data_IF_367254933188
#
_entry.id   IF_367254933188
#
_cell.length_a   1.000
_cell.length_b   1.000
_cell.length_c   1.000
_cell.angle_alpha   90.00
_cell.angle_beta   90.00
_cell.angle_gamma   90.00
#
_symmetry.space_group_name_H-M   'P 1'
#
loop_
_entity.id
_entity.type
_entity.pdbx_description
1 polymer ?
#
# COMPACT_ATOMS: atom_id res chain seq x y z
N UNK A 1 -1.72 9.50 43.77
CA UNK A 1 -1.77 9.67 42.61
C UNK A 1 -0.84 8.24 42.18
N UNK A 2 -2.02 7.31 41.82
CA UNK A 2 -1.56 5.41 41.02
C UNK A 2 -1.27 5.97 39.67
N UNK A 3 0.15 5.90 39.15
CA UNK A 3 0.93 5.94 38.62
C UNK A 3 0.02 4.64 37.54
N UNK A 4 -0.47 5.20 36.65
CA UNK A 4 -1.52 4.17 35.58
C UNK A 4 0.19 3.56 34.83
N UNK A 5 0.53 2.16 35.12
CA UNK A 5 1.42 1.14 34.30
C UNK A 5 0.57 2.01 32.67
N UNK A 6 1.71 2.35 31.60
CA UNK A 6 1.41 2.40 30.29
C UNK A 6 1.12 1.08 29.83
N UNK A 7 -0.50 0.77 28.92
CA UNK A 7 -0.83 -0.16 28.16
C UNK A 7 -0.46 -0.51 27.54
N UNK A 8 1.41 -0.88 27.67
CA UNK A 8 2.75 -0.98 26.58
C UNK A 8 3.57 -1.82 26.61
N UNK A 9 3.94 -2.67 26.16
CA UNK A 9 3.34 -3.62 24.85
C UNK A 9 2.37 -4.83 25.53
N UNK A 10 1.67 -5.56 24.94
CA UNK A 10 1.42 -6.42 25.76
C UNK A 10 2.22 -7.78 25.68
N UNK A 11 1.89 -8.87 26.78
CA UNK A 11 2.59 -9.93 26.98
C UNK A 11 3.36 -10.64 26.28
N UNK A 12 2.08 -10.77 24.99
CA UNK A 12 2.81 -11.92 23.39
C UNK A 12 4.01 -11.56 22.95
N UNK A 13 4.86 -10.11 23.11
CA UNK A 13 5.90 -9.25 22.59
C UNK A 13 7.03 -10.00 23.79
N UNK A 14 6.85 -10.64 24.91
CA UNK A 14 7.75 -11.02 25.90
C UNK A 14 9.02 -11.99 25.57
N UNK A 15 8.24 -12.65 24.25
CA UNK A 15 9.50 -14.12 23.75
C UNK A 15 10.21 -13.43 23.23
N UNK A 16 10.18 -12.44 22.17
CA UNK A 16 11.00 -11.17 21.75
C UNK A 16 11.67 -10.96 22.43
N UNK A 17 11.56 -9.86 22.78
CA UNK A 17 12.42 -9.66 24.31
C UNK A 17 13.32 -10.41 24.85
N UNK A 18 13.04 -11.61 25.30
CA UNK A 18 13.41 -12.71 26.32
C UNK A 18 14.74 -13.05 25.13
N UNK A 19 14.51 -13.29 23.76
CA UNK A 19 15.10 -13.83 22.84
C UNK A 19 16.20 -13.10 22.57
N UNK A 20 16.10 -11.61 22.88
CA UNK A 20 17.05 -10.54 22.48
C UNK A 20 18.55 -10.29 23.78
N UNK A 21 18.23 -10.62 24.96
CA UNK A 21 19.32 -10.55 25.93
C UNK A 21 19.51 -11.62 26.76
N UNK A 22 20.79 -11.41 27.31
CA UNK A 22 21.64 -12.75 27.81
C UNK A 22 20.78 -13.23 29.07
N UNK A 23 19.77 -12.36 29.43
CA UNK A 23 18.92 -12.74 30.92
C UNK A 23 17.42 -13.37 30.85
N UNK A 24 17.54 -14.26 31.36
CA UNK A 24 16.36 -15.15 31.83
C UNK A 24 15.04 -14.46 32.17
N UNK A 25 15.16 -13.33 32.47
CA UNK A 25 14.28 -12.14 33.00
C UNK A 25 13.61 -11.24 31.93
N UNK A 26 12.16 -11.69 31.91
CA UNK A 26 11.46 -11.05 31.29
C UNK A 26 11.03 -9.30 31.10
N UNK A 27 10.87 -9.06 32.76
CA UNK A 27 10.90 -8.07 33.39
C UNK A 27 11.84 -7.09 33.05
N UNK A 28 13.12 -7.45 33.27
CA UNK A 28 14.19 -6.59 32.80
C UNK A 28 14.47 -6.14 31.90
N UNK A 29 14.18 -7.69 30.69
CA UNK A 29 14.59 -6.91 29.01
C UNK A 29 13.51 -6.32 28.65
N UNK A 30 11.92 -6.31 28.93
CA UNK A 30 10.73 -5.32 28.74
C UNK A 30 11.75 -3.86 29.04
N UNK A 31 11.54 -4.07 30.72
CA UNK A 31 12.30 -2.17 30.95
C UNK A 31 13.35 -1.65 30.13
N UNK A 32 14.18 -2.34 29.57
CA UNK A 32 15.32 -2.03 28.56
C UNK A 32 14.66 -2.10 27.28
N UNK A 33 13.90 -2.81 26.87
CA UNK A 33 13.35 -2.39 25.93
C UNK A 33 12.44 -0.87 25.53
N UNK A 34 12.20 -1.04 26.38
CA UNK A 34 11.03 0.55 26.76
C UNK A 34 12.23 1.68 27.16
N UNK A 35 13.24 1.52 27.89
CA UNK A 35 14.03 2.40 27.58
C UNK A 35 14.75 2.32 26.42
N UNK A 36 15.53 2.05 25.31
CA UNK A 36 15.66 2.06 24.16
C UNK A 36 14.77 2.95 23.53
N UNK A 37 13.20 2.55 23.42
CA UNK A 37 12.48 2.91 22.37
C UNK A 37 12.13 4.46 22.90
N UNK A 38 11.77 4.69 24.21
CA UNK A 38 12.28 6.61 25.06
C UNK A 38 12.91 7.02 24.75
N UNK A 39 14.31 6.53 24.46
CA UNK A 39 15.34 7.82 24.42
C UNK A 39 15.57 7.19 22.68
N UNK A 40 14.96 6.77 21.47
CA UNK A 40 14.88 6.52 20.75
C UNK A 40 13.52 7.50 19.96
N UNK A 41 12.59 7.69 20.70
CA UNK A 41 11.35 8.29 20.29
C UNK A 41 11.84 10.26 20.44
N UNK A 42 12.44 10.32 21.76
CA UNK A 42 12.71 11.12 21.61
C UNK A 42 13.98 11.80 21.04
N UNK A 43 14.88 11.24 20.37
CA UNK A 43 15.53 11.89 19.39
C UNK A 43 15.11 12.10 18.41
N UNK A 44 13.87 11.14 17.77
CA UNK A 44 13.11 11.66 16.47
C UNK A 44 12.39 12.62 16.74
N UNK A 45 11.29 12.63 17.97
CA UNK A 45 10.47 13.70 18.28
C UNK A 45 11.13 15.12 17.89
N UNK A 46 12.32 15.07 18.74
CA UNK A 46 13.08 16.24 18.55
C UNK A 46 13.42 16.50 17.37
N UNK A 47 14.08 15.76 16.24
CA UNK A 47 14.32 15.74 14.95
C UNK A 47 12.58 16.30 14.01
N UNK A 48 12.12 15.80 14.68
CA UNK A 48 10.57 15.96 13.65
C UNK A 48 10.39 17.19 14.07
N UNK A 49 9.97 17.54 15.65
CA UNK A 49 8.95 18.50 16.05
C UNK A 49 10.13 19.81 17.02
N UNK A 50 11.61 19.41 16.57
CA UNK A 50 11.99 20.62 17.27
C UNK A 50 11.95 20.64 18.46
N UNK A 51 11.06 20.28 19.06
CA UNK A 51 10.99 19.95 20.89
C UNK A 51 12.11 19.26 21.31
N UNK A 52 12.42 19.69 22.92
CA UNK A 52 13.27 19.05 23.32
C UNK A 52 12.53 17.25 23.62
N UNK A 53 11.36 17.79 24.29
CA UNK A 53 10.39 16.98 24.98
C UNK A 53 8.99 16.93 24.55
N UNK A 54 8.33 15.60 24.38
CA UNK A 54 7.11 15.58 23.90
C UNK A 54 6.69 15.72 25.43
N UNK A 55 5.10 16.25 25.10
CA UNK A 55 4.04 16.22 26.56
C UNK A 55 4.12 14.38 27.28
N UNK A 56 3.91 13.92 28.34
CA UNK A 56 3.29 13.08 28.27
C UNK A 56 2.75 12.29 27.94
N UNK A 57 1.47 12.40 27.64
CA UNK A 57 0.73 11.73 27.01
C UNK A 57 0.93 11.76 25.22
N UNK A 58 1.68 12.71 24.48
CA UNK A 58 1.78 12.23 23.18
C UNK A 58 3.17 11.43 23.43
N UNK A 59 3.76 11.35 24.01
CA UNK A 59 4.91 10.15 24.22
C UNK A 59 4.37 8.78 24.26
N UNK A 60 3.14 8.64 25.00
CA UNK A 60 3.02 7.13 24.73
C UNK A 60 2.01 6.92 23.33
N UNK A 61 1.96 7.86 22.73
CA UNK A 61 1.43 7.70 21.22
C UNK A 61 2.49 7.83 20.18
N UNK A 62 3.74 8.53 20.47
CA UNK A 62 4.85 8.09 19.73
C UNK A 62 5.45 6.52 19.98
N UNK A 63 5.64 6.03 20.94
CA UNK A 63 6.25 5.19 21.41
C UNK A 63 5.00 3.94 20.82
N UNK A 64 3.62 3.62 21.12
CA UNK A 64 2.96 2.89 20.75
C UNK A 64 2.93 2.61 19.03
N UNK A 65 2.99 4.10 18.11
CA UNK A 65 2.91 3.64 16.80
C UNK A 65 4.28 2.99 16.57
N UNK A 66 5.72 3.46 17.01
CA UNK A 66 6.95 3.42 17.01
C UNK A 66 7.04 1.76 16.75
N UNK A 67 6.60 1.26 18.22
CA UNK A 67 6.81 -0.60 18.46
C UNK A 67 5.71 -1.27 17.62
N UNK A 68 4.28 -0.74 16.97
CA UNK A 68 3.72 -1.61 16.10
C UNK A 68 4.40 -1.69 14.83
N UNK A 69 5.57 -0.18 14.51
CA UNK A 69 6.49 -0.26 13.01
C UNK A 69 7.84 -1.79 13.28
N UNK A 70 8.12 -1.70 14.46
CA UNK A 70 9.32 -2.42 14.69
C UNK A 70 9.16 -3.85 14.83
N UNK A 71 8.04 -4.22 15.14
CA UNK A 71 7.41 -5.62 15.38
C UNK A 71 7.18 -6.10 14.82
N UNK A 72 6.33 -5.42 13.52
CA UNK A 72 6.26 -5.79 12.02
C UNK A 72 7.18 -6.24 11.42
N UNK A 73 8.31 -5.39 11.94
CA UNK A 73 9.68 -5.65 11.03
C UNK A 73 9.99 -6.69 11.71
N UNK A 74 10.75 -6.57 12.73
CA UNK A 74 10.57 -8.06 13.97
C UNK A 74 10.18 -9.59 13.23
N UNK A 75 8.78 -9.49 13.28
CA UNK A 75 8.30 -10.72 13.10
C UNK A 75 8.48 -11.17 11.80
N UNK A 76 8.63 -10.34 10.43
CA UNK A 76 9.13 -10.58 8.94
C UNK A 76 10.57 -10.72 9.10
N UNK A 77 11.59 -10.16 9.98
CA UNK A 77 12.96 -10.96 9.32
C UNK A 77 13.09 -11.63 10.10
N UNK A 78 12.94 -12.05 11.64
CA UNK A 78 13.21 -13.14 12.71
C UNK A 78 12.61 -14.41 12.12
N UNK A 79 11.61 -14.61 10.60
CA UNK A 79 11.82 -15.86 9.77
C UNK A 79 12.62 -16.13 9.45
N UNK A 80 13.56 -15.50 8.79
CA UNK A 80 14.90 -15.65 7.69
C UNK A 80 16.01 -15.66 9.07
N UNK A 81 16.38 -15.09 9.59
CA UNK A 81 17.63 -15.17 10.73
C UNK A 81 16.94 -14.17 12.21
N UNK A 82 17.69 -14.79 13.56
CA UNK A 82 17.16 -13.80 14.52
C UNK A 82 18.18 -12.81 14.27
N UNK A 83 17.34 -11.64 14.92
CA UNK A 83 17.75 -10.61 14.90
C UNK A 83 18.05 -9.84 15.67
N UNK A 84 19.27 -8.77 16.21
CA UNK A 84 18.97 -8.27 17.12
C UNK A 84 18.21 -6.59 17.43
N UNK A 85 17.72 -6.62 18.40
CA UNK A 85 16.83 -5.28 18.43
C UNK A 85 17.88 -3.97 17.90
N UNK A 86 18.77 -3.77 18.50
CA UNK A 86 19.70 -2.89 17.87
C UNK A 86 20.09 -2.82 16.49
N UNK A 87 20.85 -4.31 15.94
CA UNK A 87 20.25 -4.18 14.30
C UNK A 87 19.23 -3.77 13.35
N UNK A 88 18.16 -4.13 14.50
CA UNK A 88 17.00 -4.01 13.76
C UNK A 88 16.48 -2.67 13.46
N UNK A 89 16.57 -1.93 14.75
CA UNK A 89 16.62 -0.41 14.32
C UNK A 89 17.61 0.19 13.36
N UNK A 90 18.92 -0.19 13.74
CA UNK A 90 19.89 0.28 12.58
C UNK A 90 19.26 0.43 11.30
N UNK A 91 18.89 -0.72 11.15
CA UNK A 91 18.32 -1.56 9.76
C UNK A 91 17.29 -0.23 9.12
N UNK A 92 16.45 -0.59 9.94
CA UNK A 92 15.20 0.35 10.05
C UNK A 92 15.44 2.34 9.50
N UNK A 93 16.27 2.40 10.51
CA UNK A 93 17.15 3.92 10.35
C UNK A 93 17.64 4.09 8.97
N UNK A 94 18.31 2.89 8.38
CA UNK A 94 19.18 2.91 7.03
C UNK A 94 18.22 2.90 5.75
N UNK A 95 16.79 2.10 5.99
CA UNK A 95 16.08 2.24 5.12
C UNK A 95 16.06 0.73 4.90
N UNK A 96 17.01 -0.34 5.32
CA UNK A 96 16.64 -2.03 5.04
C UNK A 96 15.71 -2.39 5.84
N UNK A 97 15.20 -2.84 5.21
CA UNK A 97 13.59 -3.52 5.38
C UNK A 97 13.75 -4.92 5.20
N UNK A 98 14.59 -5.56 4.79
CA UNK A 98 15.41 -6.83 4.05
C UNK A 98 14.69 -7.45 3.19
N UNK A 99 13.96 -7.34 2.74
CA UNK A 99 13.39 -7.61 1.36
C UNK A 99 13.87 -6.77 0.34
N UNK A 100 13.80 -5.14 0.49
CA UNK A 100 14.51 -3.73 -0.10
C UNK A 100 15.19 -2.95 0.36
N UNK A 101 16.04 -2.70 -0.12
CA UNK A 101 17.08 -1.19 0.63
C UNK A 101 15.90 -0.16 -0.26
N UNK A 102 15.52 0.86 0.52
CA UNK A 102 14.65 1.78 0.52
C UNK A 102 15.69 3.37 0.95
N UNK A 103 15.43 4.22 0.30
CA UNK A 103 16.11 5.55 0.85
C UNK A 103 14.99 6.04 1.85
N UNK A 104 15.90 6.25 2.57
CA UNK A 104 14.65 7.20 3.94
C UNK A 104 14.96 6.35 5.21
N UNK A 105 14.69 7.47 6.20
CA UNK A 105 14.35 6.41 7.61
C UNK A 105 13.23 5.93 8.09
N UNK A 106 12.68 4.85 8.20
CA UNK A 106 11.21 4.81 8.66
C UNK A 106 10.55 5.15 9.74
N UNK A 107 11.58 4.97 10.66
CA UNK A 107 11.32 5.25 12.06
C UNK A 107 10.80 6.61 12.15
N UNK A 108 11.96 7.45 11.68
CA UNK A 108 11.56 9.14 11.12
C UNK A 108 10.28 9.46 11.05
N UNK A 109 10.30 8.68 9.57
CA UNK A 109 8.76 8.59 9.15
C UNK A 109 7.32 8.37 10.13
N UNK A 110 7.76 7.33 10.47
CA UNK A 110 6.44 6.76 11.79
C UNK A 110 6.33 7.93 12.52
N UNK A 111 7.17 8.47 13.13
CA UNK A 111 7.23 9.80 14.08
C UNK A 111 6.51 11.31 13.60
N UNK A 112 7.26 11.71 12.07
CA UNK A 112 6.63 12.20 11.26
C UNK A 112 5.02 12.26 11.45
N UNK A 113 4.49 10.85 10.76
CA UNK A 113 3.39 10.72 10.66
C UNK A 113 2.32 10.73 12.13
N UNK A 114 3.05 10.36 13.37
CA UNK A 114 2.37 10.89 14.71
C UNK A 114 2.05 12.11 14.76
N UNK A 115 3.26 12.90 14.56
CA UNK A 115 3.30 14.43 14.89
C UNK A 115 2.21 15.07 13.93
N UNK A 116 2.31 14.52 12.57
CA UNK A 116 1.35 15.41 11.60
C UNK A 116 -0.18 15.07 12.30
N UNK A 117 -0.29 13.70 12.79
CA UNK A 117 -1.70 13.69 13.84
C UNK A 117 -1.90 14.37 15.06
N UNK A 118 -1.25 14.62 15.48
CA UNK A 118 -1.04 15.62 16.53
C UNK A 118 -0.93 17.13 16.27
N UNK A 119 -1.18 17.15 15.00
CA UNK A 119 -0.83 19.01 14.45
C UNK A 119 -0.09 19.66 14.37
N UNK A 120 1.34 18.91 14.85
CA UNK A 120 2.39 19.72 15.33
C UNK A 120 2.90 20.74 13.78
N UNK A 121 3.01 22.07 14.10
CA UNK A 121 3.23 22.69 13.14
C UNK A 121 4.65 22.29 12.56
N UNK A 122 5.76 22.18 13.11
CA UNK A 122 7.15 22.10 12.78
C UNK A 122 7.35 20.69 11.80
N UNK A 123 6.25 19.36 12.47
CA UNK A 123 6.21 18.62 11.63
C UNK A 123 5.51 18.80 10.63
N UNK A 124 4.35 19.59 10.23
CA UNK A 124 3.93 20.11 8.89
C UNK A 124 4.72 20.77 7.93
N UNK A 125 5.78 22.06 8.58
CA UNK A 125 6.63 22.46 7.77
C UNK A 125 7.58 21.33 6.95
N UNK A 126 8.38 20.48 7.85
CA UNK A 126 9.08 19.32 7.36
C UNK A 126 8.40 18.20 5.98
N UNK A 127 6.72 17.94 6.48
CA UNK A 127 6.41 17.26 5.59
C UNK A 127 6.08 17.94 4.08
N UNK A 128 5.86 19.42 4.32
CA UNK A 128 5.86 20.13 2.98
C UNK A 128 7.05 20.46 2.25
N UNK A 129 8.56 20.36 3.11
CA UNK A 129 9.44 20.84 2.45
C UNK A 129 10.16 19.50 2.14
N UNK A 130 10.08 18.40 2.84
CA UNK A 130 10.80 17.22 1.94
C UNK A 130 9.54 16.22 0.85
N UNK A 131 8.73 16.16 1.41
CA UNK A 131 7.57 15.64 0.60
C UNK A 131 6.73 16.27 -0.17
N UNK A 132 6.19 17.23 -0.37
CA UNK A 132 5.12 17.75 -0.72
C UNK A 132 6.07 18.43 -2.81
N UNK A 133 7.68 18.13 -2.79
CA UNK A 133 8.07 18.44 -4.08
C UNK A 133 7.65 16.93 -5.09
N UNK A 134 8.10 15.77 -4.00
CA UNK A 134 7.95 14.53 -4.92
C UNK A 134 6.27 14.51 -5.10
N UNK A 135 5.46 14.75 -4.18
CA UNK A 135 4.26 14.35 -4.45
C UNK A 135 3.53 14.96 -5.19
N UNK A 136 4.02 16.46 -5.58
CA UNK A 136 3.69 16.82 -6.89
C UNK A 136 4.18 16.51 -8.19
N UNK A 137 5.57 16.05 -8.15
CA UNK A 137 6.37 15.16 -9.30
C UNK A 137 5.25 13.82 -9.81
N UNK A 138 4.85 13.11 -8.80
CA UNK A 138 3.91 12.05 -8.61
C UNK A 138 2.67 12.14 -9.59
N UNK A 139 2.18 13.63 -8.60
CA UNK A 139 0.57 13.86 -9.37
C UNK A 139 0.69 14.30 -11.17
N UNK A 140 1.71 14.65 -11.30
CA UNK A 140 2.30 15.56 -12.33
C UNK A 140 2.21 14.27 -13.05
N UNK A 141 3.24 13.63 -13.35
CA UNK A 141 3.18 12.06 -13.76
C UNK A 141 1.87 11.15 -13.76
N UNK A 142 1.07 11.27 -12.83
CA UNK A 142 -0.47 10.48 -13.08
C UNK A 142 -1.19 11.72 -13.58
N UNK A 143 -1.61 12.34 -13.63
CA UNK A 143 -2.20 13.33 -14.48
C UNK A 143 -2.20 14.67 -14.81
N UNK A 144 -1.33 15.19 -15.44
CA UNK A 144 -1.13 16.21 -15.51
C UNK A 144 -0.93 17.33 -14.83
N UNK A 145 -0.64 18.74 -15.28
CA UNK A 145 -0.89 20.01 -14.38
C UNK A 145 -2.20 19.79 -13.87
N UNK A 146 -3.07 19.56 -14.47
CA UNK A 146 -4.17 19.62 -13.28
C UNK A 146 -4.23 18.41 -12.16
N UNK A 147 -3.92 17.60 -12.29
CA UNK A 147 -3.68 16.84 -10.84
C UNK A 147 -2.49 17.58 -9.87
N UNK A 148 -1.97 18.15 -10.39
CA UNK A 148 -0.91 19.15 -9.75
C UNK A 148 -1.86 20.18 -9.09
N UNK A 149 -2.23 20.52 -9.34
CA UNK A 149 -3.59 22.00 -8.84
C UNK A 149 -4.18 21.12 -8.29
N UNK A 150 -4.97 19.85 -8.29
CA UNK A 150 -5.54 19.27 -6.91
C UNK A 150 -4.86 18.90 -5.96
N UNK A 151 -3.58 18.64 -5.61
CA UNK A 151 -2.53 18.05 -4.53
C UNK A 151 -2.32 19.03 -3.49
N UNK A 152 -2.45 20.03 -3.99
CA UNK A 152 -2.26 21.35 -2.87
C UNK A 152 -3.64 20.74 -2.06
N UNK A 153 -4.77 20.76 -2.29
CA UNK A 153 -5.57 20.15 -1.11
C UNK A 153 -5.99 19.07 -1.01
N UNK A 154 -4.90 18.22 -2.01
CA UNK A 154 -5.42 16.88 -1.23
C UNK A 154 -4.24 16.70 0.45
N UNK A 155 -3.04 18.10 0.38
CA UNK A 155 -2.34 17.74 1.48
C UNK A 155 -2.98 18.03 2.93
N UNK A 156 -4.39 18.73 3.05
CA UNK A 156 -5.50 18.95 3.84
C UNK A 156 -5.69 17.92 3.66
N UNK A 157 -6.22 17.08 3.22
CA UNK A 157 -6.92 15.24 3.36
C UNK A 157 -6.33 14.77 3.73
N UNK A 158 -4.70 14.80 3.36
CA UNK A 158 -3.69 13.82 4.51
C UNK A 158 -4.11 14.17 5.80
N UNK A 159 -4.26 15.29 6.40
CA UNK A 159 -3.58 15.18 7.39
C UNK A 159 -5.12 16.13 8.59
N UNK A 160 -5.81 16.46 8.20
CA UNK A 160 -7.27 16.18 8.83
C UNK A 160 -8.37 15.10 8.38
N UNK A 161 -9.26 14.76 9.55
CA UNK A 161 -10.22 13.60 9.74
C UNK A 161 -11.41 14.16 8.32
N UNK A 162 -11.87 13.02 8.31
CA UNK A 162 -12.87 13.38 7.13
C UNK A 162 -14.60 12.04 7.42
N UNK A 163 -15.04 13.55 8.57
CA UNK A 163 -16.13 13.15 9.34
C UNK A 163 -15.61 12.11 10.15
N UNK A 164 -16.72 11.07 10.43
CA UNK A 164 -15.99 9.86 11.76
C UNK A 164 -14.74 9.04 10.93
N UNK A 165 -13.94 9.17 10.15
CA UNK A 165 -13.04 8.82 9.67
C UNK A 165 -11.90 9.58 10.19
N UNK A 166 -10.92 8.70 10.78
CA UNK A 166 -9.44 9.31 10.98
C UNK A 166 -8.63 9.66 9.86
N UNK A 167 -7.57 10.89 10.06
CA UNK A 167 -7.10 11.14 8.61
C UNK A 167 -6.00 10.19 8.14
N UNK A 168 -5.89 10.61 6.87
CA UNK A 168 -5.61 9.34 5.80
C UNK A 168 -4.26 9.01 6.59
N UNK A 169 -3.11 10.36 6.99
CA UNK A 169 -1.67 9.79 7.43
C UNK A 169 -1.77 8.67 8.73
N UNK A 170 -2.67 8.76 9.59
CA UNK A 170 -2.86 7.71 10.43
C UNK A 170 -2.80 6.40 10.00
N UNK A 171 -2.91 6.48 8.96
CA UNK A 171 -2.81 4.42 8.48
C UNK A 171 -1.95 4.37 8.08
N UNK A 172 -0.90 4.90 7.96
CA UNK A 172 0.62 4.98 8.24
C UNK A 172 1.44 4.25 9.21
N UNK A 173 1.80 3.37 8.81
CA UNK A 173 2.12 2.16 10.35
C UNK A 173 3.78 1.74 9.79
N UNK A 174 4.87 2.69 9.25
CA UNK A 174 5.93 1.85 8.76
C UNK A 174 6.21 0.69 8.00
N UNK A 175 5.16 -0.06 7.09
CA UNK A 175 5.39 -1.06 6.41
C UNK A 175 6.86 -0.83 5.76
N UNK A 176 6.53 0.34 5.06
CA UNK A 176 7.32 1.17 3.94
C UNK A 176 8.18 2.57 4.16
N UNK A 177 8.72 2.79 3.31
CA UNK A 177 9.15 4.27 3.87
C UNK A 177 7.66 5.33 3.50
N UNK A 178 7.38 6.70 4.02
CA UNK A 178 6.58 7.26 3.65
C UNK A 178 6.68 8.11 2.70
N UNK A 179 7.44 8.05 1.85
CA UNK A 179 7.35 8.47 0.31
C UNK A 179 6.96 7.16 -0.48
N UNK A 180 7.72 5.94 -0.29
CA UNK A 180 6.71 5.04 -1.13
C UNK A 180 5.74 5.05 -0.95
N UNK A 181 5.07 4.68 0.37
CA UNK A 181 3.40 4.86 0.72
C UNK A 181 2.61 6.17 0.34
N UNK A 182 3.15 6.98 0.29
CA UNK A 182 2.63 8.37 -0.69
C UNK A 182 2.68 8.41 -1.68
N UNK A 183 3.32 7.49 -2.62
CA UNK A 183 3.79 7.33 -4.28
C UNK A 183 2.05 6.97 -4.61
N UNK A 184 1.76 5.75 -3.93
CA UNK A 184 0.62 4.74 -3.89
C UNK A 184 -0.39 5.39 -3.52
N UNK A 185 -0.55 6.32 -1.89
CA UNK A 185 -1.99 7.05 -1.84
C UNK A 185 -2.29 8.13 -2.59
N UNK A 186 -1.31 9.12 -3.39
CA UNK A 186 -1.34 10.31 -4.48
C UNK A 186 -1.88 9.71 -5.68
N UNK A 187 -1.10 8.57 -6.26
CA UNK A 187 -1.64 7.73 -7.51
C UNK A 187 -3.15 7.37 -7.28
N UNK A 188 -3.49 6.72 -6.35
CA UNK A 188 -4.67 5.89 -6.32
C UNK A 188 -6.00 7.18 -5.65
N UNK A 189 -5.37 8.18 -5.71
CA UNK A 189 -6.60 9.58 -5.25
C UNK A 189 -6.84 10.26 -6.75
N UNK A 190 -5.24 10.48 -7.71
CA UNK A 190 -5.36 11.12 -8.87
C UNK A 190 -6.45 9.75 -9.84
N UNK A 191 -6.58 8.73 -9.70
CA UNK A 191 -7.04 7.29 -10.23
C UNK A 191 -8.75 7.19 -9.70
N UNK A 192 -8.93 7.61 -8.52
CA UNK A 192 -10.25 8.03 -8.04
C UNK A 192 -10.96 9.06 -8.20
N UNK A 193 -10.09 10.02 -8.58
CA UNK A 193 -11.19 11.60 -9.06
C UNK A 193 -10.82 11.78 -10.38
N UNK A 194 -10.59 10.88 -11.21
CA UNK A 194 -10.59 10.78 -12.87
C UNK A 194 -12.00 10.19 -12.92
N UNK A 195 -11.72 9.06 -12.05
CA UNK A 195 -12.84 8.01 -12.59
C UNK A 195 -14.57 8.63 -12.04
N UNK A 196 -14.34 9.45 -11.10
CA UNK A 196 -15.32 10.41 -10.50
C UNK A 196 -16.03 11.30 -10.79
N UNK A 197 -15.28 12.13 -11.74
CA UNK A 197 -15.21 12.83 -13.15
C UNK A 197 -15.52 12.58 -13.87
N UNK A 198 -15.29 11.17 -14.67
CA UNK A 198 -15.75 10.53 -15.65
C UNK A 198 -17.56 9.95 -15.22
N UNK A 199 -17.44 9.44 -14.25
CA UNK A 199 -19.03 9.45 -13.79
C UNK A 199 -20.33 10.29 -13.53
N UNK A 200 -19.61 11.97 -13.62
CA UNK A 200 -20.49 12.63 -13.74
C UNK A 200 -19.96 13.70 -14.97
N UNK A 201 -19.53 13.04 -15.99
CA UNK A 201 -19.33 14.08 -17.14
C UNK A 201 -20.30 13.23 -18.71
N UNK A 202 -21.08 12.42 -17.96
CA UNK A 202 -21.80 11.51 -19.12
C UNK A 202 -22.78 12.17 -19.63
N UNK A 203 -23.33 13.46 -19.37
CA UNK A 203 -24.02 14.46 -20.12
C UNK A 203 -23.44 15.51 -20.56
N UNK A 204 -22.20 14.90 -21.14
CA UNK A 204 -21.65 16.41 -23.00
C UNK A 204 -20.31 15.24 -22.79
N UNK A 205 -20.75 14.53 -24.30
CA UNK A 205 -19.57 13.93 -25.09
C UNK A 205 -19.73 15.24 -26.31
N UNK A 206 -18.43 15.10 -26.93
CA UNK A 206 -18.01 14.97 -28.26
C UNK A 206 -17.14 13.76 -28.02
N UNK A 207 -17.01 13.00 -28.44
CA UNK A 207 -16.12 12.18 -28.60
C UNK A 207 -14.72 12.37 -29.28
N UNK A 208 -13.72 12.39 -28.62
CA UNK A 208 -12.51 12.74 -28.74
C UNK A 208 -11.19 11.14 -29.20
N UNK A 209 -11.40 10.65 -30.12
CA UNK A 209 -10.51 9.86 -30.58
C UNK A 209 -8.89 11.04 -30.03
N UNK A 210 -7.94 10.10 -28.96
CA UNK A 210 -6.75 10.45 -28.65
C UNK A 210 -6.50 9.68 -27.72
N UNK A 211 -5.54 8.21 -27.76
CA UNK A 211 -4.72 8.00 -27.65
C UNK A 211 -4.66 6.06 -27.76
N UNK A 212 -4.08 6.06 -28.92
CA UNK A 212 -4.07 4.48 -29.60
C UNK A 212 -2.33 4.45 -29.85
N UNK A 213 -1.69 5.64 -29.89
CA UNK A 213 -0.19 5.24 -30.76
C UNK A 213 0.80 6.22 -30.01
N UNK A 214 1.00 5.68 -28.10
CA UNK A 214 1.99 5.77 -27.70
C UNK A 214 2.57 4.51 -26.68
N UNK A 215 1.70 3.46 -26.90
CA UNK A 215 1.93 2.01 -26.10
C UNK A 215 3.17 1.07 -26.73
N UNK A 216 3.27 1.49 -27.86
CA UNK A 216 4.01 0.20 -28.91
C UNK A 216 5.82 0.71 -29.15
N UNK A 217 5.81 1.87 -28.52
CA UNK A 217 7.26 2.16 -28.47
C UNK A 217 8.23 2.19 -26.88
N UNK A 218 7.98 1.14 -26.20
CA UNK A 218 9.24 0.74 -25.20
C UNK A 218 9.09 0.23 -24.21
N UNK A 219 10.27 -0.28 -24.45
CA UNK A 219 10.78 -1.75 -24.00
C UNK A 219 9.70 -2.95 -22.73
N UNK A 220 9.40 -3.88 -23.36
CA UNK A 220 9.00 -4.59 -22.38
C UNK A 220 9.65 -4.86 -21.59
N UNK A 221 9.42 -4.58 -20.12
CA UNK A 221 9.95 -4.67 -18.90
C UNK A 221 10.04 -6.36 -18.92
N UNK A 222 11.07 -6.80 -18.59
CA UNK A 222 11.52 -8.40 -18.11
C UNK A 222 9.97 -9.08 -17.33
N UNK A 223 9.99 -7.93 -16.07
CA UNK A 223 8.81 -8.48 -15.87
C UNK A 223 7.27 -8.47 -16.10
N UNK A 224 7.06 -7.59 -16.96
CA UNK A 224 6.02 -7.50 -17.96
C UNK A 224 6.20 -8.46 -19.24
N UNK A 225 6.91 -9.21 -19.35
CA UNK A 225 6.78 -10.37 -20.58
C UNK A 225 6.62 -11.76 -19.62
N UNK A 226 7.57 -11.75 -18.27
CA UNK A 226 7.28 -12.69 -17.70
C UNK A 226 5.26 -12.87 -17.26
N UNK A 227 4.68 -12.03 -16.93
CA UNK A 227 3.92 -11.91 -16.07
C UNK A 227 2.62 -12.19 -16.98
N UNK A 228 2.74 -10.96 -18.22
CA UNK A 228 1.58 -11.28 -19.44
C UNK A 228 1.37 -12.38 -19.35
N UNK A 229 2.05 -13.52 -19.94
CA UNK A 229 1.40 -14.88 -20.55
C UNK A 229 0.76 -15.53 -19.29
N UNK A 230 1.50 -15.69 -17.64
CA UNK A 230 0.36 -15.83 -16.71
C UNK A 230 -0.91 -15.48 -15.98
N UNK A 231 -0.63 -13.97 -16.91
CA UNK A 231 -2.09 -13.35 -16.13
C UNK A 231 -3.15 -14.22 -17.36
N UNK A 232 -2.62 -13.91 -18.58
CA UNK A 232 -3.52 -14.34 -19.84
C UNK A 232 -4.30 -15.64 -19.37
N UNK A 233 -3.32 -16.73 -19.05
CA UNK A 233 -3.41 -18.12 -18.69
C UNK A 233 -4.26 -18.00 -17.73
N UNK A 234 -4.10 -17.54 -16.34
CA UNK A 234 -4.80 -17.53 -15.13
C UNK A 234 -6.24 -17.16 -15.85
N UNK A 235 -6.35 -15.34 -16.14
CA UNK A 235 -7.80 -15.26 -16.49
C UNK A 235 -8.76 -16.47 -17.67
N UNK A 236 -7.72 -16.75 -18.31
CA UNK A 236 -8.40 -17.80 -19.25
C UNK A 236 -9.00 -19.23 -18.43
N UNK A 237 -9.03 -19.48 -17.46
CA UNK A 237 -9.29 -20.84 -16.54
C UNK A 237 -10.34 -20.56 -15.51
N UNK A 238 -10.28 -18.99 -15.43
CA UNK A 238 -12.13 -18.58 -14.54
C UNK A 238 -13.36 -19.29 -15.86
N UNK A 239 -14.45 -19.44 -14.94
CA UNK A 239 -15.38 -19.14 -15.61
C UNK A 239 -16.02 -17.85 -16.25
N UNK A 240 -16.91 -18.30 -17.23
CA UNK A 240 -17.46 -17.02 -17.84
C UNK A 240 -18.27 -16.46 -17.00
N UNK A 241 -18.72 -16.79 -15.93
CA UNK A 241 -19.60 -15.80 -14.46
C UNK A 241 -18.70 -15.06 -14.44
N UNK A 242 -17.56 -15.59 -14.05
CA UNK A 242 -16.07 -14.86 -12.42
C UNK A 242 -15.55 -14.11 -13.60
N UNK A 243 -15.65 -14.25 -15.05
CA UNK A 243 -15.07 -13.27 -15.91
C UNK A 243 -15.88 -11.93 -16.00
N UNK A 244 -17.07 -12.41 -15.88
CA UNK A 244 -18.05 -11.25 -16.06
C UNK A 244 -18.44 -10.40 -15.31
N UNK A 245 -18.46 -11.08 -13.95
CA UNK A 245 -18.36 -10.48 -12.60
C UNK A 245 -17.20 -9.54 -12.07
N UNK A 246 -15.84 -10.19 -12.37
CA UNK A 246 -14.45 -9.09 -12.48
C UNK A 246 -14.52 -8.22 -13.52
N UNK A 247 -14.99 -8.29 -14.46
CA UNK A 247 -15.16 -7.31 -15.57
C UNK A 247 -15.85 -6.16 -15.34
N UNK A 248 -17.14 -6.84 -14.69
CA UNK A 248 -18.42 -5.66 -14.06
C UNK A 248 -17.75 -4.72 -13.25
N UNK A 249 -17.02 -5.51 -12.22
CA UNK A 249 -16.37 -4.74 -10.89
C UNK A 249 -15.22 -3.95 -10.91
N UNK A 250 -14.41 -4.52 -11.64
CA UNK A 250 -13.30 -3.78 -11.87
C UNK A 250 -12.80 -2.78 -13.04
N UNK A 251 -13.42 -3.16 -14.46
CA UNK A 251 -12.98 -2.61 -15.61
C UNK A 251 -14.45 -1.16 -15.53
N UNK A 252 -15.54 -1.71 -15.58
CA UNK A 252 -16.67 -1.30 -15.46
C UNK A 252 -17.24 -0.12 -14.31
N UNK A 253 -16.26 -0.67 -13.11
CA UNK A 253 -16.34 -0.27 -12.21
C UNK A 253 -18.20 -0.03 -11.73
N UNK A 254 -19.22 -1.53 -11.82
CA UNK A 254 -19.88 -1.06 -11.73
C UNK A 254 -19.96 -1.35 -9.96
N UNK A 255 -20.73 -0.18 -9.43
CA UNK A 255 -21.04 -0.36 -7.64
C UNK A 255 -21.48 -2.09 -7.23
N UNK A 256 -21.06 -2.33 -6.15
CA UNK A 256 -21.55 -3.62 -5.42
C UNK A 256 -22.85 -3.84 -5.58
N UNK A 257 -23.08 -2.71 -4.74
CA UNK A 257 -24.75 -3.15 -4.71
C UNK A 257 -25.52 -3.01 -5.74
N UNK A 258 -25.19 -1.92 -6.93
CA UNK A 258 -26.12 -2.09 -8.37
C UNK A 258 -25.95 -3.46 -8.94
N UNK A 259 -24.34 -4.21 -9.03
CA UNK A 259 -24.24 -5.56 -10.03
C UNK A 259 -25.09 -6.19 -8.48
N UNK A 260 -25.00 -6.71 -7.30
CA UNK A 260 -25.92 -7.26 -6.57
C UNK A 260 -27.48 -7.37 -6.85
N UNK A 261 -28.03 -6.36 -7.29
CA UNK A 261 -29.14 -6.42 -7.39
C UNK A 261 -29.56 -6.34 -8.79
N UNK A 262 -28.69 -6.62 -9.73
CA UNK A 262 -28.56 -6.83 -11.06
C UNK A 262 -28.46 -8.72 -11.39
N UNK A 263 -27.71 -9.03 -10.82
CA UNK A 263 -27.78 -10.44 -11.11
C UNK A 263 -28.23 -11.27 -9.88
N UNK A 264 -29.87 -10.74 -8.91
CA UNK A 264 -30.25 -11.27 -7.85
C UNK A 264 -29.57 -11.51 -6.62
N UNK A 265 -28.60 -11.35 -5.89
CA UNK A 265 -27.96 -11.58 -4.92
C UNK A 265 -27.38 -10.68 -3.90
N UNK A 266 -27.21 -11.14 -2.38
CA UNK A 266 -26.85 -10.49 -1.71
C UNK A 266 -25.78 -9.82 -2.19
N UNK A 267 -25.12 -8.30 -1.70
CA UNK A 267 -24.32 -7.17 -1.87
C UNK A 267 -22.98 -8.08 -1.22
N UNK A 268 -23.33 -9.14 0.13
CA UNK A 268 -22.08 -9.89 0.85
C UNK A 268 -21.90 -10.91 0.11
N UNK A 269 -22.51 -11.43 -0.91
CA UNK A 269 -22.43 -13.00 -2.02
C UNK A 269 -21.37 -12.35 -2.97
N UNK A 270 -21.64 -11.02 -3.05
CA UNK A 270 -20.70 -10.45 -3.89
C UNK A 270 -19.37 -10.10 -4.05
N UNK A 271 -19.22 -9.67 -2.86
CA UNK A 271 -17.62 -9.43 -2.09
C UNK A 271 -17.20 -10.50 -1.73
N UNK A 272 -17.67 -11.96 -1.21
CA UNK A 272 -16.88 -13.48 -1.23
C UNK A 272 -16.98 -13.31 -2.54
N UNK A 273 -17.45 -13.35 -3.71
CA UNK A 273 -17.57 -14.18 -4.75
C UNK A 273 -16.45 -13.58 -5.40
N UNK A 274 -15.87 -12.48 -5.28
CA UNK A 274 -14.87 -11.35 -5.88
C UNK A 274 -13.95 -11.55 -4.99
N UNK A 275 -13.68 -11.87 -3.71
CA UNK A 275 -12.59 -12.42 -3.24
C UNK A 275 -11.84 -13.98 -3.68
N UNK A 276 -13.23 -15.07 -3.78
CA UNK A 276 -12.71 -16.31 -4.16
C UNK A 276 -12.05 -16.35 -5.56
N UNK A 277 -12.57 -15.27 -6.49
CA UNK A 277 -11.90 -15.18 -7.99
C UNK A 277 -10.71 -14.76 -7.80
N UNK A 278 -10.36 -13.35 -7.18
CA UNK A 278 -9.44 -12.98 -7.09
C UNK A 278 -8.21 -13.69 -6.03
N UNK A 279 -8.27 -14.56 -5.75
CA UNK A 279 -7.33 -15.54 -5.17
C UNK A 279 -7.38 -16.49 -5.92
N UNK A 280 -7.90 -17.20 -6.72
CA UNK A 280 -8.10 -18.35 -7.57
C UNK A 280 -7.49 -17.75 -8.68
N UNK A 281 -7.17 -15.81 -9.43
CA UNK A 281 -6.47 -16.24 -10.11
C UNK A 281 -4.84 -15.94 -9.78
N UNK A 282 -4.42 -15.37 -8.52
CA UNK A 282 -3.56 -15.31 -7.62
C UNK A 282 -2.80 -16.95 -7.31
N UNK A 283 -3.67 -17.50 -7.33
CA UNK A 283 -3.25 -19.03 -6.77
C UNK A 283 -2.74 -19.83 -8.65
N UNK A 284 -3.86 -18.91 -9.88
CA UNK A 284 -3.45 -19.87 -10.93
C UNK A 284 -1.86 -19.40 -11.34
N UNK A 285 -2.19 -17.72 -11.24
CA UNK A 285 -0.48 -17.63 -12.08
C UNK A 285 0.23 -18.01 -10.95
N UNK A 286 0.61 -18.03 -9.52
CA UNK A 286 1.65 -19.14 -9.11
C UNK A 286 1.87 -20.46 -9.40
N UNK A 287 0.73 -21.44 -9.89
CA UNK A 287 1.05 -22.78 -10.54
C UNK A 287 1.63 -22.58 -11.74
N UNK A 288 1.22 -21.89 -12.76
CA UNK A 288 1.69 -21.41 -14.00
C UNK A 288 3.00 -21.02 -13.74
N UNK A 289 3.11 -20.41 -12.90
CA UNK A 289 4.84 -19.84 -12.72
C UNK A 289 6.25 -20.99 -12.46
N UNK A 290 5.27 -21.88 -11.53
CA UNK A 290 6.11 -22.71 -11.18
C UNK A 290 6.39 -24.01 -12.14
N UNK A 291 5.02 -24.13 -12.93
CA UNK A 291 4.82 -24.95 -13.69
C UNK A 291 6.11 -24.90 -15.11
N UNK A 292 6.36 -23.36 -15.47
CA UNK A 292 7.46 -23.00 -15.94
C UNK A 292 8.80 -22.30 -15.90
N UNK A 293 9.15 -23.36 -14.44
CA UNK A 293 10.01 -22.91 -13.91
C UNK A 293 10.69 -21.80 -13.75
N UNK A 294 9.42 -20.49 -12.90
CA UNK A 294 10.06 -19.20 -13.06
C UNK A 294 9.39 -18.85 -12.26
N UNK A 295 9.04 -19.63 -10.58
CA UNK A 295 8.24 -19.31 -9.72
C UNK A 295 9.22 -18.12 -9.04
N UNK A 296 10.30 -18.21 -8.83
CA UNK A 296 10.91 -17.58 -7.75
C UNK A 296 10.89 -15.71 -8.29
N UNK A 297 11.16 -15.99 -9.74
CA UNK A 297 11.33 -14.69 -10.42
C UNK A 297 9.76 -14.34 -10.40
N UNK A 298 9.18 -14.51 -10.66
CA UNK A 298 7.62 -14.54 -10.90
C UNK A 298 6.94 -13.70 -8.82
N UNK A 299 7.08 -14.48 -8.37
CA UNK A 299 7.02 -14.02 -6.87
C UNK A 299 7.57 -12.56 -7.05
N UNK A 300 9.44 -12.50 -7.06
CA UNK A 300 9.60 -10.92 -7.28
C UNK A 300 8.91 -10.23 -8.10
N UNK A 301 8.68 -10.40 -9.25
CA UNK A 301 7.99 -9.68 -10.23
C UNK A 301 6.35 -8.98 -9.62
N UNK A 302 5.58 -10.16 -9.12
CA UNK A 302 4.85 -10.17 -8.45
C UNK A 302 4.74 -8.86 -7.17
N UNK A 303 5.40 -9.30 -6.41
CA UNK A 303 5.53 -8.16 -5.32
C UNK A 303 6.06 -6.47 -5.76
N UNK A 304 6.40 -6.51 -6.81
CA UNK A 304 7.24 -5.38 -7.56
C UNK A 304 5.63 -4.97 -8.01
N UNK A 305 4.78 -5.41 -8.46
CA UNK A 305 3.56 -5.21 -9.08
C UNK A 305 2.98 -4.91 -8.00
N UNK A 306 2.81 -5.91 -6.74
CA UNK A 306 1.84 -5.60 -5.42
C UNK A 306 2.67 -4.63 -4.51
N UNK A 307 3.95 -4.67 -4.31
CA UNK A 307 4.40 -3.86 -3.11
C UNK A 307 4.98 -2.60 -4.02
N UNK A 308 4.72 -2.55 -5.11
CA UNK A 308 6.46 -2.05 -5.98
C UNK A 308 6.03 -0.47 -6.72
N UNK A 309 7.03 -0.10 -6.82
CA UNK A 309 7.29 1.12 -7.33
C UNK A 309 6.42 1.35 -8.84
N UNK A 310 6.02 0.62 -9.88
CA UNK A 310 6.15 0.43 -11.49
C UNK A 310 4.97 0.63 -11.86
N UNK A 311 4.34 1.84 -11.80
CA UNK A 311 3.10 2.26 -12.13
C UNK A 311 2.59 1.86 -13.93
N UNK A 312 3.60 1.81 -14.37
CA UNK A 312 3.74 1.57 -15.58
C UNK A 312 3.41 0.27 -16.32
N UNK A 313 4.12 -0.71 -15.45
CA UNK A 313 4.02 -2.31 -15.40
C UNK A 313 2.30 -2.48 -14.95
N UNK A 314 1.93 -2.09 -13.68
CA UNK A 314 0.80 -2.26 -13.09
C UNK A 314 -0.37 -1.66 -14.29
N UNK A 315 -0.20 -0.69 -14.93
CA UNK A 315 -1.03 -0.34 -16.21
C UNK A 315 -1.23 -1.05 -17.34
N UNK A 316 0.15 -1.19 -17.32
CA UNK A 316 0.13 -2.30 -18.67
C UNK A 316 -0.07 -3.81 -18.30
N UNK A 317 -0.06 -4.28 -17.41
CA UNK A 317 -0.75 -5.65 -16.72
C UNK A 317 -2.05 -5.42 -16.76
N UNK A 318 -3.12 -4.48 -15.86
CA UNK A 318 -4.24 -3.95 -15.78
C UNK A 318 -5.10 -3.83 -17.33
N UNK A 319 -4.41 -3.50 -18.70
CA UNK A 319 -4.50 -3.55 -19.61
C UNK A 319 -4.12 -5.15 -20.18
N UNK A 320 -3.74 -5.69 -20.11
CA UNK A 320 -3.66 -7.31 -20.58
C UNK A 320 -4.71 -7.85 -19.77
N UNK A 321 -5.08 -7.82 -18.50
CA UNK A 321 -5.69 -8.55 -17.96
C UNK A 321 -7.33 -7.69 -18.46
N UNK A 322 -7.53 -6.54 -18.60
CA UNK A 322 -9.04 -5.91 -19.60
C UNK A 322 -8.96 -6.51 -20.84
N UNK A 323 -7.98 -6.89 -21.92
CA UNK A 323 -8.04 -7.59 -23.12
C UNK A 323 -8.35 -8.69 -22.82
N UNK A 324 -7.47 -9.78 -21.59
CA UNK A 324 -8.50 -11.19 -21.51
C UNK A 324 -8.96 -11.48 -21.44
N UNK A 325 -9.79 -10.70 -20.74
CA UNK A 325 -11.14 -10.68 -19.81
C UNK A 325 -12.06 -10.38 -21.45
N UNK A 326 -12.07 -9.25 -22.42
CA UNK A 326 -12.52 -9.09 -23.58
C UNK A 326 -12.57 -10.03 -24.62
N UNK A 327 -11.63 -10.72 -24.69
CA UNK A 327 -11.37 -11.40 -25.70
C UNK A 327 -12.18 -12.94 -26.04
N UNK A 328 -13.24 -13.14 -24.60
CA UNK A 328 -14.00 -14.06 -24.83
C UNK A 328 -15.24 -13.77 -25.03
N UNK A 329 -16.06 -12.34 -25.29
CA UNK A 329 -17.13 -12.13 -25.04
C UNK A 329 -17.20 -12.08 -26.80
N UNK A 330 -16.13 -11.74 -27.64
CA UNK A 330 -16.26 -11.98 -29.46
C UNK A 330 -16.76 -13.21 -29.92
N UNK A 331 -16.17 -14.33 -29.10
CA UNK A 331 -16.08 -15.71 -29.58
C UNK A 331 -17.68 -16.32 -28.92
N UNK A 332 -18.74 -15.22 -28.31
CA UNK A 332 -20.34 -15.88 -27.86
C UNK A 332 -20.89 -15.41 -29.08
N UNK A 333 -20.65 -14.50 -29.71
CA UNK A 333 -21.62 -14.05 -31.05
C UNK A 333 -21.47 -14.67 -31.89
N UNK A 334 -20.17 -15.68 -32.24
CA UNK A 334 -20.46 -16.41 -33.79
C UNK A 334 -21.06 -17.55 -34.00
N UNK A 335 -21.55 -17.91 -33.10
CA UNK A 335 -22.33 -19.45 -32.44
C UNK A 335 -23.60 -19.59 -32.86
N UNK A 336 -24.35 -18.21 -32.73
CA UNK A 336 -26.01 -18.39 -33.17
C UNK A 336 -26.01 -17.86 -34.93
N UNK A 337 -25.51 -17.88 -35.51
CA UNK A 337 -25.70 -18.26 -37.32
C UNK A 337 -25.24 -19.45 -37.46
N UNK A 338 -25.84 -20.55 -37.48
CA UNK A 338 -25.82 -21.84 -38.29
C UNK A 338 -26.85 -22.64 -37.91
#
# INVERSE_FOLDING_TARGET
MQKRSPAWPPMTSAEWIAGQQHSTDIETCHREAVQVLETLAVRLVEMVCGSKQPGERDLDSYLARLWSCIESHWQRLSEIAPIRMETLLERLQQGDLGYARIQGNVLRDVVLSQALELKESQAATMFIEEYMPTIREIAFRAGGERATNDIDNFAATLILPRGDRPCRIAQYQGRTTLAHWLRAVVVNECVSRSRGKHARNIESLPEQEIIEDISSRLDESPCEGLLRPLFVGATAALSTEDRLLIKMLVLDNVPQKALAASIGINSGNVTRRRQKVTTAIWQRVRTLAIESGQGQRTDECLELVLAGPNLELRRRLGQVLAAALDADATNVTEVDQK
#
